data_IF_556359006770
#
_entry.id   IF_556359006770
#
_cell.length_a   1.000
_cell.length_b   1.000
_cell.length_c   1.000
_cell.angle_alpha   90.00
_cell.angle_beta   90.00
_cell.angle_gamma   90.00
#
_symmetry.space_group_name_H-M   'P 1'
#
loop_
_entity.id
_entity.type
_entity.pdbx_description
1 polymer ?
#
# COMPACT_ATOMS: atom_id res chain seq x y z
N UNK A 1 -11.25 -9.55 20.48
CA UNK A 1 -11.18 -10.08 19.10
C UNK A 1 -11.43 -11.37 18.61
N UNK A 2 -12.78 -11.24 17.99
CA UNK A 2 -12.95 -12.24 17.54
C UNK A 2 -12.44 -12.76 15.83
N UNK A 3 -11.82 -13.57 15.74
CA UNK A 3 -11.07 -14.40 14.26
C UNK A 3 -12.56 -15.09 12.99
N UNK A 4 -12.40 -14.54 12.38
CA UNK A 4 -14.08 -15.70 11.08
C UNK A 4 -12.89 -15.48 10.08
N UNK A 5 -13.19 -17.21 9.80
CA UNK A 5 -12.45 -17.19 8.45
C UNK A 5 -13.70 -17.86 7.20
N UNK A 6 -14.25 -17.29 6.23
CA UNK A 6 -15.29 -17.77 4.99
C UNK A 6 -14.75 -19.05 4.92
N UNK A 7 -16.18 -19.76 4.73
CA UNK A 7 -15.59 -21.40 4.50
C UNK A 7 -15.46 -21.70 3.64
N UNK A 8 -15.47 -21.20 2.22
CA UNK A 8 -14.86 -21.71 0.85
C UNK A 8 -13.15 -21.26 0.88
N UNK A 9 -12.80 -20.54 2.14
CA UNK A 9 -11.17 -20.13 1.79
C UNK A 9 -11.17 -21.18 3.13
N UNK A 10 -11.15 -21.51 4.22
CA UNK A 10 -11.24 -23.10 4.45
C UNK A 10 -10.88 -24.45 3.59
N UNK A 11 -12.08 -24.52 2.78
CA UNK A 11 -12.24 -25.69 2.23
C UNK A 11 -11.15 -25.82 1.06
N UNK A 12 -10.61 -24.50 0.54
CA UNK A 12 -9.70 -23.97 -0.74
C UNK A 12 -8.01 -24.31 -0.24
N UNK A 13 -7.68 -24.00 0.98
CA UNK A 13 -6.68 -23.93 2.03
C UNK A 13 -6.19 -25.73 1.88
N UNK A 14 -7.55 -26.50 2.64
CA UNK A 14 -7.37 -27.94 3.07
C UNK A 14 -7.14 -28.31 1.42
N UNK A 15 -7.85 -28.45 0.79
CA UNK A 15 -8.04 -29.08 -0.69
C UNK A 15 -6.67 -29.22 -1.68
N UNK A 16 -6.42 -28.13 -1.40
CA UNK A 16 -4.98 -27.24 -2.26
C UNK A 16 -3.58 -27.85 -1.37
N UNK A 17 -3.44 -27.61 0.00
CA UNK A 17 -2.65 -28.23 0.95
C UNK A 17 -2.42 -29.61 0.53
N UNK A 18 -3.43 -30.51 1.17
CA UNK A 18 -3.67 -31.94 0.77
C UNK A 18 -3.36 -32.15 -0.62
N UNK A 19 -3.49 -32.04 -1.65
CA UNK A 19 -3.22 -31.95 -3.04
C UNK A 19 -1.65 -31.89 -3.12
N UNK A 20 -1.15 -30.36 -2.20
CA UNK A 20 0.20 -30.04 -2.90
C UNK A 20 1.31 -30.95 -2.02
N UNK A 21 0.83 -31.63 -0.96
CA UNK A 21 1.54 -32.64 0.36
C UNK A 21 2.03 -34.03 -0.71
N UNK A 22 0.65 -34.54 -1.00
CA UNK A 22 0.66 -35.51 -1.54
C UNK A 22 1.42 -35.77 -3.01
N UNK A 23 1.47 -34.71 -3.81
CA UNK A 23 2.08 -34.52 -5.01
C UNK A 23 3.84 -34.36 -4.43
N UNK A 24 4.16 -33.91 -3.63
CA UNK A 24 5.61 -33.40 -2.83
C UNK A 24 5.75 -35.19 -2.29
N UNK A 25 4.97 -36.14 -2.37
CA UNK A 25 5.12 -37.27 -2.05
C UNK A 25 5.23 -38.04 -0.33
N UNK A 26 3.87 -36.70 0.32
CA UNK A 26 3.91 -36.70 1.62
C UNK A 26 2.25 -37.69 1.61
N UNK A 27 1.92 -38.31 2.13
CA UNK A 27 0.32 -38.54 2.00
C UNK A 27 -0.69 -38.48 3.32
N UNK A 28 0.79 -38.14 4.35
CA UNK A 28 0.02 -37.59 5.69
C UNK A 28 -1.35 -36.84 6.11
N UNK A 29 -1.43 -36.19 5.12
CA UNK A 29 -2.63 -34.78 5.01
C UNK A 29 -3.73 -35.58 4.28
N UNK A 30 -3.19 -36.37 3.38
CA UNK A 30 -4.43 -37.03 2.58
C UNK A 30 -5.04 -37.97 2.76
N UNK A 31 -4.47 -38.80 4.23
CA UNK A 31 -5.02 -40.16 4.72
C UNK A 31 -5.72 -39.07 5.50
N UNK A 32 -5.56 -38.37 6.33
CA UNK A 32 -6.06 -37.55 7.59
C UNK A 32 -7.37 -36.77 7.45
N UNK A 33 -7.31 -36.25 6.09
CA UNK A 33 -8.46 -35.82 5.52
C UNK A 33 -9.42 -36.96 4.67
N UNK A 34 -9.07 -38.22 4.84
CA UNK A 34 -10.20 -39.21 3.99
C UNK A 34 -10.49 -39.97 5.52
N UNK A 35 -9.92 -40.17 6.11
CA UNK A 35 -10.24 -40.78 7.78
C UNK A 35 -11.42 -40.25 8.14
N UNK A 36 -11.21 -38.75 7.74
CA UNK A 36 -12.64 -37.69 8.60
C UNK A 36 -13.45 -37.95 7.71
N UNK A 37 -13.24 -37.38 6.21
CA UNK A 37 -14.24 -37.24 5.47
C UNK A 37 -14.90 -38.54 5.02
N UNK A 38 -14.60 -39.86 4.54
CA UNK A 38 -15.33 -40.89 4.85
C UNK A 38 -16.85 -41.32 5.15
N UNK A 39 -16.33 -41.22 6.51
CA UNK A 39 -17.67 -41.17 7.36
C UNK A 39 -18.58 -40.50 6.82
N UNK A 40 -18.38 -39.26 6.55
CA UNK A 40 -19.54 -38.61 6.45
C UNK A 40 -20.27 -38.39 4.73
N UNK A 41 -19.75 -39.52 4.13
CA UNK A 41 -20.30 -39.80 2.91
C UNK A 41 -21.30 -41.32 3.17
N UNK A 42 -21.01 -41.80 4.57
CA UNK A 42 -21.69 -42.82 5.23
C UNK A 42 -22.67 -42.60 5.83
N UNK A 43 -22.43 -41.37 6.68
CA UNK A 43 -23.39 -41.51 8.00
C UNK A 43 -24.49 -40.32 7.71
N UNK A 44 -24.49 -39.42 6.62
CA UNK A 44 -25.39 -38.44 6.69
C UNK A 44 -25.71 -38.36 5.34
N UNK A 45 -26.78 -37.95 5.16
CA UNK A 45 -27.77 -37.27 3.93
C UNK A 45 -27.13 -36.45 3.00
N UNK A 46 -27.24 -36.59 1.43
CA UNK A 46 -26.68 -35.50 0.93
C UNK A 46 -27.16 -34.25 1.26
N UNK A 47 -28.04 -33.96 1.61
CA UNK A 47 -28.56 -32.42 2.02
C UNK A 47 -27.75 -32.03 3.27
N UNK A 48 -27.65 -33.14 3.91
CA UNK A 48 -26.80 -32.51 5.38
C UNK A 48 -25.17 -32.42 5.21
N UNK A 49 -24.72 -33.40 4.01
CA UNK A 49 -23.22 -33.53 3.80
C UNK A 49 -22.08 -32.35 3.70
N UNK A 50 -23.05 -31.12 3.04
CA UNK A 50 -22.41 -29.65 2.78
C UNK A 50 -21.98 -29.45 4.26
N UNK A 51 -23.39 -29.01 5.71
CA UNK A 51 -23.29 -28.48 6.48
C UNK A 51 -21.48 -29.33 7.63
N UNK A 52 -21.64 -30.47 7.21
CA UNK A 52 -20.51 -31.60 8.11
C UNK A 52 -19.40 -31.57 7.19
N UNK A 53 -19.13 -30.87 6.39
CA UNK A 53 -18.17 -30.66 5.35
C UNK A 53 -17.72 -29.27 5.76
N UNK A 54 -18.29 -28.44 5.92
CA UNK A 54 -18.11 -27.03 6.95
C UNK A 54 -17.48 -27.40 8.10
N UNK A 55 -17.62 -27.96 8.92
CA UNK A 55 -17.39 -28.23 9.92
C UNK A 55 -16.08 -28.89 10.38
N UNK A 56 -15.88 -29.76 9.26
CA UNK A 56 -14.95 -30.89 8.87
C UNK A 56 -13.83 -29.59 8.30
N UNK A 57 -13.74 -28.93 7.41
CA UNK A 57 -12.75 -27.92 7.33
C UNK A 57 -12.48 -26.82 8.15
N UNK A 58 -13.22 -26.25 9.43
CA UNK A 58 -13.17 -25.56 9.98
C UNK A 58 -11.98 -26.61 11.69
N UNK A 59 -12.56 -27.89 11.37
CA UNK A 59 -11.98 -28.46 12.45
C UNK A 59 -10.48 -28.69 12.17
N UNK A 60 -10.25 -29.18 10.62
CA UNK A 60 -8.61 -29.64 9.99
C UNK A 60 -8.63 -28.28 9.91
N UNK A 61 -8.59 -27.23 9.53
CA UNK A 61 -7.77 -25.67 9.30
C UNK A 61 -6.93 -25.18 10.67
N UNK A 62 -7.99 -25.73 12.21
CA UNK A 62 -7.78 -25.40 13.40
C UNK A 62 -6.24 -26.21 13.78
N UNK A 63 -6.46 -27.47 13.87
CA UNK A 63 -5.95 -28.89 14.04
C UNK A 63 -4.45 -28.47 13.36
N UNK A 64 -4.71 -28.11 11.72
CA UNK A 64 -3.32 -28.18 11.40
C UNK A 64 -2.64 -26.93 11.60
N UNK A 65 -2.85 -25.87 12.56
CA UNK A 65 -2.70 -24.86 12.74
C UNK A 65 -2.22 -23.73 11.54
N UNK A 66 -3.51 -23.53 10.81
CA UNK A 66 -3.28 -22.48 9.91
C UNK A 66 -4.28 -21.80 9.94
N UNK A 67 -4.83 -21.72 11.22
CA UNK A 67 -5.34 -20.66 12.13
C UNK A 67 -4.61 -19.98 13.00
N UNK A 68 -3.71 -20.45 13.10
CA UNK A 68 -2.70 -19.97 14.46
C UNK A 68 -1.66 -18.42 13.95
N UNK A 69 -1.42 -19.00 12.70
CA UNK A 69 -0.52 -18.05 11.78
C UNK A 69 -1.12 -16.78 12.05
N UNK A 70 -2.10 -16.68 11.68
CA UNK A 70 -3.26 -15.45 11.40
C UNK A 70 -2.93 -14.54 12.94
N UNK A 71 -3.51 -15.16 13.94
CA UNK A 71 -4.22 -15.47 15.25
C UNK A 71 -2.44 -14.47 16.25
N UNK A 72 -1.43 -15.35 15.85
CA UNK A 72 -0.57 -15.22 16.34
C UNK A 72 0.45 -13.98 15.99
N UNK A 73 -0.01 -13.45 14.89
CA UNK A 73 0.40 -12.38 14.30
C UNK A 73 -0.13 -11.29 15.03
N UNK A 74 -1.14 -11.01 15.44
CA UNK A 74 -2.31 -10.63 16.44
C UNK A 74 -1.57 -10.23 17.60
N UNK A 75 -0.73 -11.25 18.64
CA UNK A 75 -0.51 -11.38 19.65
C UNK A 75 1.33 -10.44 19.42
N UNK A 76 1.36 -9.92 18.05
CA UNK A 76 2.58 -8.99 17.90
C UNK A 76 2.14 -7.73 18.21
N UNK A 77 0.78 -7.64 18.58
CA UNK A 77 0.05 -6.32 18.34
C UNK A 77 -0.77 -5.77 19.31
N UNK A 78 -0.66 -5.99 20.40
CA UNK A 78 -1.16 -5.89 21.45
C UNK A 78 -2.70 -4.94 21.58
N UNK A 79 -1.86 -3.84 21.10
CA UNK A 79 -3.07 -2.36 21.04
C UNK A 79 -4.10 -2.73 19.59
N UNK A 80 -3.76 -3.53 19.15
CA UNK A 80 -4.69 -4.02 17.91
C UNK A 80 -6.01 -4.60 18.16
N UNK A 81 -5.75 -5.94 19.50
CA UNK A 81 -6.50 -6.81 20.08
C UNK A 81 -7.25 -5.89 21.15
N UNK A 82 -7.29 -4.66 21.03
CA UNK A 82 -8.29 -3.59 21.95
C UNK A 82 -8.54 -2.82 21.26
N UNK A 83 -8.54 -2.96 19.97
CA UNK A 83 -9.62 -1.68 19.31
C UNK A 83 -10.04 -2.12 18.14
N UNK A 84 -9.88 -4.05 17.64
CA UNK A 84 -10.31 -4.45 16.73
C UNK A 84 -11.54 -5.32 17.60
N UNK A 85 -12.65 -5.21 17.41
CA UNK A 85 -13.27 -5.79 17.43
C UNK A 85 -13.57 -7.52 17.15
N UNK A 86 -13.43 -7.33 15.43
CA UNK A 86 -13.65 -8.83 14.58
C UNK A 86 -12.84 -8.72 13.56
N UNK A 87 -11.90 -9.87 13.36
CA UNK A 87 -11.54 -9.85 12.32
C UNK A 87 -11.94 -10.73 10.99
N UNK A 88 -12.44 -10.71 9.66
CA UNK A 88 -12.50 -11.15 8.42
C UNK A 88 -11.86 -11.77 7.58
N UNK A 89 -11.26 -12.75 7.65
CA UNK A 89 -10.30 -13.43 6.56
C UNK A 89 -11.12 -14.34 5.46
N UNK A 90 -10.65 -14.05 4.76
CA UNK A 90 -11.43 -14.08 3.00
C UNK A 90 -10.26 -14.75 2.14
N UNK A 91 -10.63 -15.79 1.40
CA UNK A 91 -10.17 -16.26 0.07
C UNK A 91 -10.30 -14.76 -1.25
N UNK A 92 -8.85 -14.88 -1.86
CA UNK A 92 -8.96 -13.96 -3.16
C UNK A 92 -8.42 -14.22 -4.34
N UNK A 93 -8.28 -14.33 -5.55
CA UNK A 93 -8.11 -15.25 -6.04
C UNK A 93 -6.47 -14.97 -7.12
N UNK A 94 -5.92 -13.34 -6.60
CA UNK A 94 -4.74 -13.01 -7.17
C UNK A 94 -4.24 -12.12 -6.40
N UNK A 95 -3.27 -12.00 -6.89
CA UNK A 95 -2.24 -11.21 -5.51
C UNK A 95 -2.53 -9.86 -5.52
N UNK A 96 -2.95 -8.83 -6.45
CA UNK A 96 -3.36 -8.02 -6.17
C UNK A 96 -4.66 -7.62 -6.04
N UNK A 97 -5.19 -8.43 -5.33
CA UNK A 97 -6.80 -8.47 -4.79
C UNK A 97 -6.00 -8.98 -3.04
N UNK A 98 -4.95 -9.24 -2.86
CA UNK A 98 -4.85 -9.58 -1.52
C UNK A 98 -4.41 -7.85 -0.89
N UNK A 99 -4.93 -8.79 0.61
CA UNK A 99 -4.40 -6.99 1.48
C UNK A 99 -5.43 -6.78 2.27
N UNK A 100 -4.96 -6.02 3.90
CA UNK A 100 -5.85 -5.92 5.21
C UNK A 100 -6.36 -4.13 5.04
N UNK A 101 -7.27 -4.37 5.65
CA UNK A 101 -7.98 -2.78 5.83
C UNK A 101 -9.11 -3.08 6.45
N UNK A 102 -9.56 -1.65 7.23
CA UNK A 102 -10.83 -1.40 8.43
C UNK A 102 -12.08 -1.78 7.16
N UNK A 103 -12.69 -2.59 7.97
CA UNK A 103 -13.99 -2.88 7.33
C UNK A 103 -14.72 -1.37 7.59
N UNK A 104 -15.26 -0.69 6.53
CA UNK A 104 -16.64 0.16 6.15
C UNK A 104 -17.65 -0.17 5.80
N UNK A 105 -17.79 -1.17 5.44
CA UNK A 105 -19.37 -1.92 5.20
C UNK A 105 -19.05 -3.27 5.36
N UNK A 106 -20.08 -3.98 6.47
CA UNK A 106 -20.50 -5.31 7.02
C UNK A 106 -21.21 -6.12 5.95
N UNK A 107 -21.32 -7.16 5.86
CA UNK A 107 -22.12 -7.99 5.10
C UNK A 107 -23.29 -7.88 5.73
N UNK A 108 -24.03 -8.89 5.08
CA UNK A 108 -25.29 -8.74 5.99
C UNK A 108 -25.62 -9.65 7.15
N UNK A 109 -24.47 -10.87 7.06
CA UNK A 109 -24.35 -11.68 8.02
C UNK A 109 -23.85 -11.29 9.30
N UNK A 110 -22.51 -10.56 9.30
CA UNK A 110 -21.69 -9.49 10.10
C UNK A 110 -22.17 -8.25 10.73
N UNK A 111 -23.78 -7.92 10.29
CA UNK A 111 -24.52 -6.68 10.54
C UNK A 111 -24.61 -6.28 11.89
N UNK A 112 -24.80 -7.58 12.50
CA UNK A 112 -25.68 -7.91 14.03
C UNK A 112 -24.30 -7.40 14.47
N UNK A 113 -23.37 -8.22 14.51
CA UNK A 113 -22.16 -8.06 15.74
C UNK A 113 -21.25 -7.15 15.27
N UNK A 114 -21.20 -6.70 14.26
CA UNK A 114 -20.37 -4.85 13.82
C UNK A 114 -21.10 -4.17 14.47
N UNK A 115 -22.47 -3.84 15.30
CA UNK A 115 -22.88 -2.76 15.48
C UNK A 115 -22.30 -2.89 16.69
N UNK A 116 -22.56 -4.29 17.38
CA UNK A 116 -22.33 -4.51 19.04
C UNK A 116 -20.88 -3.90 18.82
N UNK A 117 -19.94 -4.44 17.99
CA UNK A 117 -18.29 -3.99 17.94
C UNK A 117 -18.49 -2.72 17.48
N UNK A 118 -19.15 -1.73 17.40
CA UNK A 118 -19.23 -0.40 16.47
C UNK A 118 -19.46 0.27 18.07
N UNK A 119 -20.35 -0.28 18.89
CA UNK A 119 -21.06 0.92 20.12
C UNK A 119 -20.41 0.38 21.17
N UNK A 120 -18.91 0.18 21.07
CA UNK A 120 -18.38 -0.31 21.63
C UNK A 120 -16.67 0.39 21.29
N UNK A 121 -16.95 1.21 20.39
CA UNK A 121 -15.84 1.76 19.70
C UNK A 121 -14.97 1.08 18.99
N UNK A 122 -14.91 -0.10 18.73
CA UNK A 122 -14.37 -1.38 18.21
C UNK A 122 -14.48 -1.10 16.72
N UNK A 123 -13.06 -1.60 15.86
CA UNK A 123 -13.74 -2.12 14.67
C UNK A 123 -13.16 -3.09 14.03
N UNK A 124 -13.59 -3.20 12.70
CA UNK A 124 -13.57 -4.47 11.96
C UNK A 124 -12.35 -4.27 11.33
N UNK A 125 -11.95 -5.66 11.07
CA UNK A 125 -10.52 -5.98 10.27
C UNK A 125 -10.70 -6.82 8.94
N UNK A 126 -10.42 -6.20 8.13
CA UNK A 126 -10.90 -7.51 6.91
C UNK A 126 -9.51 -7.81 6.02
N UNK A 127 -9.11 -9.09 5.76
CA UNK A 127 -7.91 -9.50 5.60
C UNK A 127 -8.17 -10.48 4.40
N UNK A 128 -7.84 -10.50 3.09
CA UNK A 128 -7.75 -10.97 1.94
C UNK A 128 -6.29 -11.56 2.01
N UNK A 129 -6.25 -13.11 1.18
CA UNK A 129 -5.07 -13.84 1.50
C UNK A 129 -5.73 -14.96 0.33
N UNK A 130 -5.02 -14.94 -0.70
CA UNK A 130 -5.11 -16.30 -1.65
C UNK A 130 -4.93 -17.56 -0.95
N UNK A 131 -5.32 -18.54 -0.97
CA UNK A 131 -5.60 -20.21 0.17
C UNK A 131 -4.08 -20.59 0.37
N UNK A 132 -3.36 -20.34 -1.30
CA UNK A 132 -1.76 -20.84 -1.09
C UNK A 132 -0.94 -20.13 0.03
N UNK A 133 -1.57 -18.75 0.59
CA UNK A 133 -0.39 -18.52 1.53
C UNK A 133 -0.70 -19.22 2.75
N UNK A 134 -1.32 -20.03 3.28
CA UNK A 134 -1.04 -20.31 4.43
C UNK A 134 -0.53 -21.72 4.86
N UNK A 135 0.02 -21.93 3.77
CA UNK A 135 1.53 -22.92 3.45
C UNK A 135 2.48 -22.26 3.16
N UNK A 136 2.68 -20.82 2.89
CA UNK A 136 3.80 -20.03 2.73
C UNK A 136 4.95 -19.44 3.86
N UNK A 137 5.90 -19.91 4.10
CA UNK A 137 6.30 -19.19 5.18
C UNK A 137 6.34 -17.90 5.30
N UNK A 138 6.47 -16.86 4.03
CA UNK A 138 6.15 -15.54 3.93
C UNK A 138 4.92 -15.19 4.69
N UNK A 139 4.27 -16.22 5.14
CA UNK A 139 2.45 -15.17 5.59
C UNK A 139 2.80 -14.59 6.91
N UNK A 140 3.97 -14.69 8.09
CA UNK A 140 4.00 -14.25 9.47
C UNK A 140 4.65 -13.20 9.22
N UNK A 141 5.46 -12.90 7.93
CA UNK A 141 5.83 -11.92 8.03
C UNK A 141 4.97 -11.08 6.93
N UNK A 142 4.41 -11.57 6.35
CA UNK A 142 2.89 -10.50 5.45
C UNK A 142 1.87 -9.87 6.02
N UNK A 143 1.59 -10.32 7.45
CA UNK A 143 0.51 -10.30 8.53
C UNK A 143 0.76 -9.32 9.49
N UNK A 144 2.49 -9.47 9.69
CA UNK A 144 2.98 -8.46 10.45
C UNK A 144 3.55 -7.36 9.81
N UNK A 145 3.88 -6.97 8.67
CA UNK A 145 3.91 -5.70 7.56
C UNK A 145 2.08 -4.95 7.62
N UNK A 146 1.40 -5.86 7.53
CA UNK A 146 -0.14 -5.48 7.36
C UNK A 146 -0.66 -4.98 8.24
N UNK A 147 -0.23 -5.81 9.58
CA UNK A 147 -1.00 -5.15 10.65
C UNK A 147 -0.31 -4.23 11.08
N UNK A 148 0.57 -3.70 10.66
CA UNK A 148 1.37 -2.41 11.56
C UNK A 148 0.61 -1.27 10.16
N UNK A 149 0.24 -1.12 9.17
CA UNK A 149 -0.44 -0.70 8.55
C UNK A 149 -1.96 -0.11 9.54
N UNK A 150 -2.71 -1.40 9.32
CA UNK A 150 -3.50 -1.22 10.51
C UNK A 150 -3.50 -0.55 11.68
N UNK A 151 -2.42 -0.78 12.85
CA UNK A 151 -1.87 -0.06 13.74
C UNK A 151 -1.55 1.28 13.26
N UNK A 152 -1.10 1.78 12.21
CA UNK A 152 -1.14 2.96 11.96
C UNK A 152 -2.41 3.98 11.47
N UNK A 153 -2.69 3.28 10.62
CA UNK A 153 -4.67 3.89 10.72
C UNK A 153 -5.41 3.66 11.72
N UNK A 154 -5.43 3.02 12.61
CA UNK A 154 -6.27 3.30 14.36
C UNK A 154 -5.28 4.40 14.97
N UNK A 155 -3.80 4.63 15.04
CA UNK A 155 -3.28 5.82 15.54
C UNK A 155 -3.97 7.39 15.57
N UNK A 156 -5.06 7.69 16.31
CA UNK A 156 -5.03 8.94 16.18
C UNK A 156 -3.79 9.91 15.73
N UNK A 157 -2.70 9.84 16.44
CA UNK A 157 -0.86 10.42 16.06
C UNK A 157 -0.95 10.40 14.46
N UNK A 158 -0.78 9.16 13.97
CA UNK A 158 -0.58 9.27 12.38
C UNK A 158 -1.70 9.76 12.13
N UNK A 159 -2.96 9.70 12.24
CA UNK A 159 -4.78 11.16 11.51
C UNK A 159 -4.73 10.46 10.33
N UNK A 160 -4.77 8.84 10.04
CA UNK A 160 -5.16 8.49 8.93
C UNK A 160 -6.39 8.58 8.17
N UNK A 161 -6.53 9.15 7.55
CA UNK A 161 -7.82 10.01 6.93
C UNK A 161 -8.66 9.18 5.31
N UNK A 162 -9.12 8.19 5.36
CA UNK A 162 -9.85 7.37 4.60
C UNK A 162 -10.80 7.82 3.20
N UNK A 163 -10.83 9.48 3.77
CA UNK A 163 -11.50 10.37 2.24
C UNK A 163 -10.19 11.46 1.95
N UNK A 164 -9.16 11.20 2.01
CA UNK A 164 -8.28 12.03 1.83
C UNK A 164 -8.29 12.05 0.14
N UNK A 165 -8.46 13.07 -0.65
CA UNK A 165 -8.53 12.94 -2.23
C UNK A 165 -7.63 13.76 -2.46
N UNK A 166 -6.80 12.89 -3.06
CA UNK A 166 -5.37 13.34 -4.07
C UNK A 166 -5.07 13.66 -5.51
N UNK A 167 -4.56 14.36 -6.07
CA UNK A 167 -4.75 14.80 -7.23
C UNK A 167 -5.78 15.76 -8.12
N UNK A 168 -5.59 16.30 -9.66
CA UNK A 168 -6.75 16.65 -10.38
C UNK A 168 -7.15 15.96 -10.82
N UNK A 169 -6.60 15.14 -11.44
CA UNK A 169 -7.40 13.72 -12.25
C UNK A 169 -7.00 12.92 -11.86
N UNK A 170 -7.56 11.41 -12.68
CA UNK A 170 -7.77 10.04 -12.09
C UNK A 170 -6.03 9.68 -12.29
N UNK A 171 -5.18 9.71 -13.39
CA UNK A 171 -4.02 9.42 -13.86
C UNK A 171 -2.95 9.79 -12.91
N UNK A 172 -2.79 11.46 -12.13
CA UNK A 172 -2.60 11.82 -10.83
C UNK A 172 -2.57 11.60 -9.79
N UNK A 173 -4.10 11.36 -9.56
CA UNK A 173 -4.31 10.18 -8.37
C UNK A 173 -3.79 9.21 -8.01
N UNK A 174 -4.04 8.56 -8.91
CA UNK A 174 -3.36 7.11 -9.08
C UNK A 174 -1.74 6.96 -9.21
N UNK A 175 -0.95 7.93 -9.51
CA UNK A 175 0.31 7.87 -9.79
C UNK A 175 0.83 8.36 -7.85
N UNK A 176 0.25 9.28 -7.33
CA UNK A 176 -0.18 9.92 -5.82
C UNK A 176 -0.03 8.56 -4.99
N UNK A 177 -1.52 7.86 -5.16
CA UNK A 177 -2.00 6.71 -4.41
C UNK A 177 -0.66 5.42 -4.82
N UNK A 178 -0.09 5.54 -5.31
CA UNK A 178 1.06 4.31 -5.64
C UNK A 178 2.38 5.05 -4.87
N UNK A 179 2.70 6.41 -5.10
CA UNK A 179 4.10 6.86 -4.22
C UNK A 179 3.47 6.30 -2.83
N UNK A 180 2.32 7.08 -2.12
CA UNK A 180 1.91 6.82 -1.04
C UNK A 180 2.11 5.32 -0.79
N UNK A 181 1.30 4.19 -1.27
CA UNK A 181 2.21 3.15 -0.85
C UNK A 181 3.47 2.70 -0.33
N UNK A 182 4.35 3.02 -1.85
CA UNK A 182 5.68 3.03 -1.57
C UNK A 182 6.26 3.40 -0.29
N UNK A 183 5.70 4.84 -0.14
CA UNK A 183 6.48 5.51 1.37
C UNK A 183 6.42 5.15 2.64
N UNK A 184 4.74 4.67 2.18
CA UNK A 184 4.46 3.79 3.82
C UNK A 184 4.67 2.89 4.06
N UNK A 185 4.49 1.37 3.07
CA UNK A 185 5.23 0.13 3.08
C UNK A 185 7.00 0.50 3.35
N UNK A 186 7.58 1.08 2.86
CA UNK A 186 9.03 1.67 3.59
C UNK A 186 8.87 1.48 4.58
N UNK A 187 8.59 2.90 5.29
CA UNK A 187 8.19 2.96 6.68
C UNK A 187 8.29 1.93 7.63
N UNK A 188 6.61 1.26 7.22
CA UNK A 188 6.64 -0.23 8.21
C UNK A 188 7.64 -1.08 7.94
N UNK A 189 8.27 -1.42 6.74
CA UNK A 189 9.59 -2.56 6.90
C UNK A 189 10.85 -1.90 7.77
N UNK A 190 11.06 -0.58 7.22
CA UNK A 190 12.12 0.07 8.41
C UNK A 190 11.20 0.13 9.79
N UNK A 191 10.80 0.27 10.49
CA UNK A 191 9.93 0.24 11.77
C UNK A 191 9.97 -1.13 12.18
N UNK A 192 10.09 -2.39 11.11
CA UNK A 192 9.78 -3.67 11.46
C UNK A 192 11.02 -3.94 11.66
N UNK A 193 12.14 -3.71 11.21
CA UNK A 193 13.30 -3.81 10.84
C UNK A 193 14.14 -3.72 12.23
N UNK A 194 14.05 -2.11 12.59
CA UNK A 194 13.91 -1.36 14.00
C UNK A 194 13.64 -2.05 14.77
N UNK A 195 12.66 -2.45 15.33
CA UNK A 195 11.84 -3.49 16.21
C UNK A 195 12.86 -4.93 16.21
N UNK A 196 13.78 -5.32 15.56
CA UNK A 196 14.44 -6.61 15.20
C UNK A 196 13.39 -7.98 14.76
N UNK A 197 12.32 -7.26 14.20
CA UNK A 197 11.23 -8.52 13.42
C UNK A 197 11.09 -8.25 11.29
N UNK A 198 11.58 -9.34 11.62
CA UNK A 198 11.84 -9.92 9.85
C UNK A 198 10.63 -8.73 9.03
N UNK A 199 10.95 -7.99 8.44
CA UNK A 199 10.27 -7.21 7.60
C UNK A 199 9.47 -7.72 6.69
N UNK A 200 8.76 -7.45 5.55
CA UNK A 200 8.12 -7.98 4.59
C UNK A 200 8.81 -7.91 3.25
N UNK A 201 9.48 -6.87 2.75
CA UNK A 201 10.95 -6.68 2.20
C UNK A 201 12.09 -6.19 2.65
N UNK A 202 13.50 -7.03 2.52
CA UNK A 202 14.55 -6.12 2.72
C UNK A 202 14.48 -4.75 2.08
N UNK A 203 15.64 -4.13 3.37
CA UNK A 203 15.88 -2.72 3.10
C UNK A 203 16.23 -2.22 1.63
N UNK A 204 17.50 -3.18 0.83
CA UNK A 204 17.71 -3.41 -0.31
C UNK A 204 16.69 -3.56 -1.70
N UNK A 205 15.67 -4.07 -1.27
CA UNK A 205 14.82 -4.13 -2.14
C UNK A 205 13.37 -3.04 -2.34
N UNK A 206 12.99 -2.86 -0.44
CA UNK A 206 12.59 -1.41 -0.34
C UNK A 206 12.98 -0.33 -1.21
N UNK A 207 14.65 -0.22 -1.35
CA UNK A 207 15.39 0.45 -2.01
C UNK A 207 15.65 0.69 -3.96
N UNK A 208 15.28 -0.74 -4.32
CA UNK A 208 15.27 -0.93 -5.71
C UNK A 208 13.78 -0.84 -6.55
N UNK A 209 12.46 -0.91 -5.04
CA UNK A 209 11.47 0.00 -5.22
C UNK A 209 11.31 0.99 -5.12
N UNK A 210 11.41 1.74 -4.08
CA UNK A 210 11.73 2.95 -4.34
C UNK A 210 12.30 3.71 -5.57
N UNK A 211 13.50 3.53 -6.05
CA UNK A 211 14.16 3.90 -6.54
C UNK A 211 13.55 3.59 -8.13
N UNK A 212 12.26 2.62 -8.25
CA UNK A 212 11.66 2.48 -9.68
C UNK A 212 10.81 3.45 -9.73
N UNK A 213 10.32 4.03 -8.83
CA UNK A 213 8.78 5.20 -8.52
C UNK A 213 9.75 6.24 -8.32
N UNK A 214 10.97 6.99 -8.26
CA UNK A 214 11.36 7.89 -7.82
C UNK A 214 12.38 8.04 -9.05
N UNK A 215 13.01 7.57 -9.93
CA UNK A 215 14.09 7.43 -10.99
C UNK A 215 14.38 8.69 -11.66
N UNK A 216 13.65 10.18 -11.89
CA UNK A 216 14.00 11.19 -11.76
C UNK A 216 15.31 12.16 -11.07
N UNK A 217 14.93 11.54 -9.68
CA UNK A 217 16.30 12.16 -8.65
C UNK A 217 17.51 11.22 -8.86
N UNK A 218 18.59 12.13 -8.78
CA UNK A 218 20.00 11.16 -9.41
C UNK A 218 20.25 10.34 -8.11
N UNK A 219 21.06 9.39 -9.01
CA UNK A 219 21.07 7.97 -8.35
C UNK A 219 21.59 8.39 -6.81
N UNK A 220 22.85 9.40 -6.85
CA UNK A 220 23.59 9.71 -5.07
C UNK A 220 22.69 10.42 -4.41
N UNK A 221 21.85 11.16 -4.64
CA UNK A 221 20.28 11.90 -3.86
C UNK A 221 19.66 10.98 -3.59
N UNK A 222 19.37 10.40 -4.53
CA UNK A 222 18.21 8.82 -4.13
C UNK A 222 18.11 8.30 -2.81
N UNK A 223 20.31 7.70 -3.28
CA UNK A 223 20.34 7.09 -1.51
C UNK A 223 20.54 7.63 -0.43
N UNK A 224 20.61 9.02 -0.24
CA UNK A 224 20.59 9.86 0.89
C UNK A 224 19.35 10.15 1.20
N UNK A 225 18.30 10.41 0.17
CA UNK A 225 16.90 10.10 0.51
C UNK A 225 16.22 9.00 1.05
N UNK A 226 16.48 8.36 0.80
CA UNK A 226 16.10 6.75 0.72
C UNK A 226 16.74 6.03 2.47
N UNK A 227 17.81 7.06 2.69
CA UNK A 227 18.55 6.32 4.09
C UNK A 227 17.75 7.24 4.93
N UNK A 228 17.50 8.86 4.68
CA UNK A 228 16.51 9.30 5.79
C UNK A 228 15.49 8.99 5.42
N UNK A 229 14.56 9.18 4.61
CA UNK A 229 12.99 8.20 5.26
C UNK A 229 13.64 6.66 5.99
N UNK A 230 14.37 5.67 5.50
CA UNK A 230 14.47 4.64 6.03
C UNK A 230 14.68 4.66 7.59
N UNK A 231 15.65 5.78 8.62
CA UNK A 231 16.20 6.20 9.78
C UNK A 231 15.01 7.09 10.31
N UNK A 232 14.25 7.47 9.70
CA UNK A 232 12.74 8.42 10.46
C UNK A 232 11.76 6.97 10.68
N UNK A 233 11.58 7.69 12.30
CA UNK A 233 10.99 6.40 12.94
C UNK A 233 9.31 6.39 12.61
N UNK A 234 9.37 7.54 12.09
CA UNK A 234 7.36 7.70 12.48
C UNK A 234 7.58 8.91 11.22
N UNK A 235 6.25 8.55 10.47
CA UNK A 235 5.48 9.88 9.42
C UNK A 235 4.11 9.99 9.59
N UNK A 236 3.21 10.71 9.94
CA UNK A 236 2.10 11.06 9.91
C UNK A 236 1.26 10.80 8.09
N UNK A 237 0.17 10.85 8.37
CA UNK A 237 -0.74 10.44 7.44
C UNK A 237 -0.52 12.00 6.15
N UNK A 238 -0.13 12.51 6.76
CA UNK A 238 -0.56 13.97 6.08
C UNK A 238 1.01 14.15 5.51
N UNK A 239 1.94 13.49 6.40
CA UNK A 239 3.81 13.66 5.58
C UNK A 239 3.75 12.97 4.34
N UNK A 240 3.19 11.97 4.51
CA UNK A 240 3.26 10.52 3.74
C UNK A 240 2.65 10.91 1.92
N UNK A 241 1.19 12.22 2.10
CA UNK A 241 0.18 12.30 1.19
C UNK A 241 0.93 13.47 0.42
N UNK A 242 2.05 14.59 1.41
CA UNK A 242 2.49 15.47 0.52
C UNK A 242 4.09 15.10 0.44
N UNK A 243 4.89 14.38 0.72
CA UNK A 243 5.46 13.41 -0.14
C UNK A 243 5.76 12.98 -1.19
N UNK A 244 3.95 11.93 -1.32
CA UNK A 244 3.64 11.37 -2.30
C UNK A 244 3.31 12.17 -3.35
N UNK A 245 2.63 13.12 -3.28
CA UNK A 245 1.99 14.65 -4.00
C UNK A 245 3.38 15.20 -4.73
N UNK A 246 4.44 15.54 -3.92
CA UNK A 246 5.44 16.28 -4.52
C UNK A 246 7.08 15.86 -3.93
N UNK A 247 7.75 15.59 -5.00
CA UNK A 247 8.87 15.09 -5.03
C UNK A 247 9.65 16.02 -4.67
N UNK A 248 10.03 16.95 -4.25
CA UNK A 248 10.73 18.08 -3.50
C UNK A 248 10.57 17.89 -1.89
N UNK A 249 9.16 17.35 -1.28
CA UNK A 249 9.09 17.22 -0.04
C UNK A 249 9.85 15.77 -0.03
N UNK A 250 9.96 14.77 -0.94
CA UNK A 250 10.48 13.69 -0.44
C UNK A 250 11.90 14.08 -0.49
N UNK A 251 12.67 14.77 -1.46
CA UNK A 251 14.33 15.22 -1.23
C UNK A 251 14.57 15.95 0.07
N UNK A 252 14.05 16.70 0.70
CA UNK A 252 13.46 17.15 1.96
C UNK A 252 14.43 16.02 3.01
N UNK A 253 13.87 15.08 2.99
CA UNK A 253 14.38 13.85 3.75
C UNK A 253 15.76 12.86 3.31
N UNK A 254 16.88 13.65 2.54
CA UNK A 254 18.21 13.21 2.14
C UNK A 254 18.82 13.57 3.82
N UNK A 255 19.73 12.97 3.84
CA UNK A 255 20.35 12.76 5.08
C UNK A 255 21.98 12.20 4.06
N UNK A 256 22.77 13.06 4.80
CA UNK A 256 24.41 12.55 4.32
C UNK A 256 24.99 11.40 4.74
N UNK A 257 25.51 10.39 3.49
CA UNK A 257 25.83 9.10 3.69
C UNK A 257 26.80 8.97 2.67
N UNK A 258 27.68 8.04 3.07
CA UNK A 258 29.08 7.95 2.32
C UNK A 258 28.51 7.33 0.53
N UNK A 259 29.08 8.21 -0.53
CA UNK A 259 28.44 8.28 -1.69
C UNK A 259 27.03 8.22 -1.82
N UNK A 260 26.76 9.13 -1.31
CA UNK A 260 25.32 9.83 -1.56
C UNK A 260 25.51 11.60 -1.56
N UNK A 261 24.74 12.04 -2.01
CA UNK A 261 24.51 13.44 -2.07
C UNK A 261 23.49 14.20 -1.46
N UNK A 262 23.30 15.54 -0.75
CA UNK A 262 22.38 15.70 0.10
C UNK A 262 22.04 17.02 -1.05
N UNK A 263 20.72 17.24 -1.94
CA UNK A 263 20.44 18.34 -2.61
C UNK A 263 20.46 19.55 -2.07
N UNK A 264 21.22 20.66 -2.67
CA UNK A 264 21.15 22.17 -2.27
C UNK A 264 19.44 22.46 -2.94
N UNK A 265 18.67 22.60 -1.88
CA UNK A 265 17.27 23.06 -1.63
C UNK A 265 17.44 24.53 -1.14
N UNK A 266 18.34 25.24 -2.78
CA UNK A 266 17.93 26.37 -2.99
C UNK A 266 16.28 26.45 -3.24
N UNK A 267 15.20 27.18 -2.93
CA UNK A 267 14.05 26.94 -3.50
C UNK A 267 14.01 27.08 -5.09
N UNK A 268 14.13 26.35 -6.22
CA UNK A 268 14.09 26.04 -7.20
C UNK A 268 12.90 25.18 -7.21
N UNK A 269 12.16 25.27 -7.85
CA UNK A 269 10.78 24.65 -8.53
C UNK A 269 11.42 23.32 -9.46
N UNK A 270 11.51 22.11 -8.95
CA UNK A 270 12.64 21.08 -9.38
C UNK A 270 11.73 20.47 -10.88
N UNK A 271 11.76 21.11 -12.13
CA UNK A 271 11.26 20.96 -13.26
C UNK A 271 11.87 19.26 -14.05
N UNK A 272 10.91 18.39 -13.40
CA UNK A 272 11.30 17.32 -13.70
C UNK A 272 10.63 16.45 -14.86
N UNK A 273 11.24 15.94 -16.38
CA UNK A 273 10.13 15.89 -16.95
C UNK A 273 8.82 15.05 -16.87
N UNK A 274 8.00 14.45 -16.93
CA UNK A 274 6.54 14.34 -17.19
C UNK A 274 5.64 14.63 -16.18
N UNK A 275 6.56 15.76 -15.18
CA UNK A 275 5.20 16.84 -14.56
C UNK A 275 4.17 17.64 -15.13
N UNK A 276 3.30 17.59 -14.74
CA UNK A 276 2.20 19.09 -15.40
C UNK A 276 2.54 20.47 -15.72
N UNK A 277 2.48 20.50 -17.03
CA UNK A 277 3.02 21.82 -17.27
C UNK A 277 2.35 22.92 -16.43
N UNK A 278 2.02 24.23 -15.66
CA UNK A 278 1.40 24.73 -14.88
C UNK A 278 0.47 25.78 -15.43
N UNK A 279 0.85 25.93 -17.28
CA UNK A 279 0.57 26.69 -18.31
C UNK A 279 -1.01 25.88 -18.67
N UNK A 280 -0.35 24.73 -19.34
CA UNK A 280 -1.71 23.68 -20.17
C UNK A 280 -2.07 22.70 -19.43
N UNK A 281 -1.23 22.36 -18.01
CA UNK A 281 -1.62 20.93 -17.28
C UNK A 281 -1.51 20.06 -17.85
N UNK A 282 -0.79 19.85 -19.14
CA UNK A 282 0.07 18.33 -19.62
C UNK A 282 1.08 17.69 -18.99
N UNK A 283 1.28 16.43 -18.53
CA UNK A 283 2.88 16.19 -18.85
C UNK A 283 3.26 16.41 -19.98
N UNK A 284 4.94 17.50 -19.66
CA UNK A 284 5.60 17.55 -20.37
C UNK A 284 7.21 16.67 -20.00
N UNK A 285 7.74 16.58 -21.02
CA UNK A 285 8.95 16.21 -20.90
C UNK A 285 10.13 17.15 -21.19
N UNK A 286 9.72 18.23 -22.13
CA UNK A 286 10.89 19.40 -22.32
C UNK A 286 10.25 20.68 -21.68
N UNK A 287 11.29 20.74 -20.91
CA UNK A 287 11.26 22.18 -19.95
C UNK A 287 11.81 23.20 -20.74
N UNK A 288 11.17 24.34 -20.88
CA UNK A 288 12.26 25.53 -20.65
C UNK A 288 12.97 26.14 -20.16
N UNK A 289 14.61 25.95 -20.16
CA UNK A 289 15.29 26.29 -19.41
C UNK A 289 16.03 28.03 -19.64
N UNK A 290 16.24 28.25 -18.56
CA UNK A 290 16.56 29.70 -18.36
C UNK A 290 15.94 30.96 -19.30
N UNK A 291 14.47 31.13 -18.73
CA UNK A 291 13.30 31.57 -19.23
C UNK A 291 13.64 33.21 -19.10
N UNK A 292 14.13 33.84 -18.20
CA UNK A 292 14.80 35.23 -17.72
C UNK A 292 15.39 35.44 -18.96
N UNK A 293 16.25 34.66 -19.47
CA UNK A 293 17.49 34.95 -20.42
C UNK A 293 16.83 34.65 -21.87
N UNK A 294 15.95 33.56 -22.00
CA UNK A 294 15.16 33.27 -23.35
C UNK A 294 14.22 33.46 -23.87
N UNK A 295 13.85 33.97 -23.57
CA UNK A 295 12.67 34.94 -23.54
C UNK A 295 11.89 36.04 -23.58
N UNK A 296 11.48 36.75 -24.17
CA UNK A 296 11.20 37.95 -24.50
C UNK A 296 10.51 38.54 -23.28
N UNK A 297 11.20 39.84 -22.51
CA UNK A 297 10.00 40.15 -21.26
C UNK A 297 8.20 40.14 -21.68
N UNK A 298 8.23 41.23 -22.70
CA UNK A 298 6.75 41.20 -22.88
C UNK A 298 5.75 39.74 -23.06
N UNK A 299 6.63 38.82 -23.57
CA UNK A 299 5.58 37.25 -23.59
C UNK A 299 5.67 36.44 -22.29
N UNK A 300 6.95 37.02 -21.64
CA UNK A 300 6.57 36.53 -19.93
C UNK A 300 5.10 37.46 -18.87
N UNK A 301 5.75 38.81 -19.35
CA UNK A 301 4.14 39.54 -18.66
C UNK A 301 3.03 39.16 -19.34
N UNK A 302 2.81 38.52 -20.57
CA UNK A 302 1.63 38.15 -21.40
C UNK A 302 1.38 36.81 -20.67
N UNK A 303 2.27 36.19 -20.18
CA UNK A 303 1.86 34.74 -19.80
C UNK A 303 1.40 35.15 -18.33
N UNK A 304 1.79 35.93 -17.44
CA UNK A 304 1.77 36.47 -15.91
C UNK A 304 -0.16 36.73 -16.05
N UNK A 305 -0.48 37.53 -17.05
CA UNK A 305 -1.59 38.15 -17.23
C UNK A 305 -2.79 37.32 -17.62
N UNK A 306 -2.35 36.16 -18.14
CA UNK A 306 -3.10 34.75 -18.49
C UNK A 306 -3.32 33.94 -17.35
N UNK A 307 -1.94 33.79 -16.47
CA UNK A 307 -2.19 33.04 -15.54
C UNK A 307 -1.59 33.78 -14.03
N UNK A 308 -2.85 34.67 -13.20
CA UNK A 308 -2.20 35.22 -12.43
C UNK A 308 -1.78 34.42 -11.54
N UNK A 309 0.02 34.35 -10.65
CA UNK A 309 0.44 33.41 -9.51
C UNK A 309 0.91 33.01 -10.65
N UNK A 310 1.34 32.76 -12.03
CA UNK A 310 2.78 32.03 -12.37
C UNK A 310 3.75 33.09 -12.57
N UNK A 311 5.18 32.49 -12.41
CA UNK A 311 6.37 33.04 -12.71
C UNK A 311 7.53 31.96 -13.00
N UNK A 312 8.37 32.54 -13.66
CA UNK A 312 9.47 31.87 -14.00
C UNK A 312 10.41 30.50 -13.51
N UNK A 313 10.14 30.28 -12.58
CA UNK A 313 10.43 29.33 -11.90
C UNK A 313 9.83 28.44 -11.37
N UNK A 314 8.42 28.88 -11.68
CA UNK A 314 7.36 27.74 -11.75
C UNK A 314 7.75 26.53 -13.70
N UNK A 315 8.54 27.74 -14.10
CA UNK A 315 8.45 26.83 -15.59
C UNK A 315 7.48 26.72 -16.39
N UNK A 316 7.67 26.40 -17.93
CA UNK A 316 6.46 26.26 -18.79
C UNK A 316 7.03 25.59 -19.68
N UNK A 317 6.54 24.14 -20.52
CA UNK A 317 7.17 23.60 -21.72
C UNK A 317 7.28 24.33 -23.04
N UNK A 318 7.65 23.55 -23.67
CA UNK A 318 8.45 24.21 -24.82
C UNK A 318 6.95 24.68 -25.41
N UNK A 319 6.09 24.02 -26.09
CA UNK A 319 4.96 24.19 -26.38
C UNK A 319 4.14 25.54 -25.89
N UNK A 320 4.18 24.99 -24.43
CA UNK A 320 3.36 26.68 -24.04
C UNK A 320 4.06 27.97 -24.55
N UNK A 321 5.42 27.70 -24.40
CA UNK A 321 6.31 28.80 -24.41
C UNK A 321 5.73 29.05 -26.24
N UNK A 322 5.87 28.43 -27.04
CA UNK A 322 5.55 28.76 -28.32
C UNK A 322 4.04 29.51 -28.56
N UNK A 323 3.32 28.54 -28.48
CA UNK A 323 1.74 29.16 -28.45
C UNK A 323 2.22 30.50 -27.52
N UNK A 324 2.20 30.87 -26.69
CA UNK A 324 2.61 32.14 -25.85
C UNK A 324 3.09 33.32 -26.26
N UNK A 325 4.35 32.73 -27.17
CA UNK A 325 5.25 33.90 -28.18
C UNK A 325 4.01 33.96 -29.19
N UNK A 326 3.42 33.25 -30.18
CA UNK A 326 2.65 33.55 -31.29
C UNK A 326 1.62 34.64 -30.98
N UNK A 327 0.54 34.35 -29.71
CA UNK A 327 -0.43 34.96 -29.19
C UNK A 327 -0.05 36.86 -28.79
N UNK A 328 0.82 36.64 -27.77
CA UNK A 328 1.78 37.75 -27.57
C UNK A 328 2.72 38.50 -29.36
N UNK A 329 2.52 38.15 -29.22
CA UNK A 329 3.18 38.80 -31.12
C UNK A 329 1.82 39.24 -32.00
N UNK A 330 0.81 38.62 -31.54
CA UNK A 330 -0.70 38.88 -32.25
C UNK A 330 -1.16 38.34 -33.85
N UNK A 331 -0.05 37.25 -33.68
CA UNK A 331 0.01 35.85 -34.81
C UNK A 331 -1.55 35.15 -35.08
N UNK A 332 -1.95 35.03 -33.36
CA UNK A 332 -3.17 34.47 -33.38
C UNK A 332 -4.37 34.74 -32.56
#
# INVERSE_FOLDING_TARGET
>A
MELRFQPALLQEVIDSFVEKTEREGDPTYYKEFHELADPIYEKFTLDDRESEFKKLYQYMFGTWGFSDIIRDAFNEYPLLKERVGIVLVKGVLKEDQEGVDILRKWGSVEHEMAREFEEKGLKGVGIKLIPRRFYDPALTRYCRHELLHISDMLDPVFGYDPDTKVGQNPGEETLILHRYRILWSLTVDSRLTAAGKEPMLRKEDRFKEFRSWYRKIPAPQLKSVFEGLWQTSFFTHSELIEMASDTLRVMDRAVDVEGGEVPETENKVMLMPGFPCPLCRFPTYSWVEDMGNKIESYVLDFIRENHPGWDIEFGACDRCVEVYKLRADGVM
#
